data_IF_155390096752
#
_entry.id   IF_155390096752
#
_cell.length_a   1.000
_cell.length_b   1.000
_cell.length_c   1.000
_cell.angle_alpha   90.00
_cell.angle_beta   90.00
_cell.angle_gamma   90.00
#
_symmetry.space_group_name_H-M   'P 1'
#
loop_
_entity.id
_entity.type
_entity.pdbx_description
1 polymer ?
#
# COMPACT_ATOMS: atom_id res chain seq x y z
N UNK A 1 -14.62 4.97 2.22
CA UNK A 1 -13.32 4.48 2.49
C UNK A 1 -12.47 4.23 3.97
N UNK A 2 -12.23 5.59 4.49
CA UNK A 2 -11.65 5.77 5.75
C UNK A 2 -12.91 5.04 6.75
N UNK A 3 -13.70 5.92 6.60
CA UNK A 3 -14.91 5.19 8.13
C UNK A 3 -15.22 3.90 7.49
N UNK A 4 -15.29 3.51 6.70
CA UNK A 4 -15.33 1.92 6.65
C UNK A 4 -14.32 1.14 6.78
N UNK A 5 -13.37 1.29 6.83
CA UNK A 5 -11.48 0.82 7.70
C UNK A 5 -12.05 1.02 8.73
N UNK A 6 -12.58 2.12 9.58
CA UNK A 6 -12.45 2.19 10.82
C UNK A 6 -13.50 1.12 11.47
N UNK A 7 -14.58 1.12 10.62
CA UNK A 7 -15.56 0.41 11.15
C UNK A 7 -14.86 -1.21 11.23
N UNK A 8 -14.05 -1.85 10.12
CA UNK A 8 -13.66 -2.93 10.36
C UNK A 8 -12.92 -2.74 11.49
N UNK A 9 -11.82 -2.12 12.49
CA UNK A 9 -10.49 -1.84 13.09
C UNK A 9 -11.66 -1.69 14.36
N UNK A 10 -12.77 -1.45 14.39
CA UNK A 10 -13.35 -1.07 15.79
C UNK A 10 -14.16 -2.62 15.95
N UNK A 11 -14.32 -3.12 14.97
CA UNK A 11 -14.77 -4.76 15.35
C UNK A 11 -13.65 -5.78 15.68
N UNK A 12 -12.38 -5.38 15.48
CA UNK A 12 -11.31 -6.03 16.16
C UNK A 12 -10.50 -6.39 14.88
N UNK A 13 -10.81 -6.15 13.57
CA UNK A 13 -10.36 -6.92 12.32
C UNK A 13 -8.97 -6.32 12.02
N UNK A 14 -7.80 -7.12 11.77
CA UNK A 14 -6.85 -6.63 11.30
C UNK A 14 -6.28 -6.17 9.72
N UNK A 15 -6.35 -4.78 9.45
CA UNK A 15 -6.03 -4.84 8.38
C UNK A 15 -5.08 -3.79 7.55
N UNK A 16 -4.53 -4.99 6.57
CA UNK A 16 -3.12 -4.56 5.52
C UNK A 16 -3.83 -3.91 4.56
N UNK A 17 -3.43 -2.73 3.92
CA UNK A 17 -4.11 -2.00 2.54
C UNK A 17 -3.46 -2.18 1.44
N UNK A 18 -3.34 -2.89 0.67
CA UNK A 18 -2.23 -2.74 -0.79
C UNK A 18 -3.02 -1.67 -1.64
N UNK A 19 -2.17 -0.09 -1.78
CA UNK A 19 -3.15 0.96 -2.46
C UNK A 19 -2.39 0.97 -3.89
N UNK A 20 -3.16 0.86 -4.76
CA UNK A 20 -3.24 0.90 -6.32
C UNK A 20 -2.64 2.66 -6.76
N UNK A 21 -2.07 2.53 -7.98
CA UNK A 21 -1.04 4.39 -8.48
C UNK A 21 -2.13 4.63 -9.47
N UNK A 22 -3.02 3.64 -10.05
CA UNK A 22 -3.41 4.02 -11.51
C UNK A 22 -4.48 5.29 -12.03
N UNK A 23 -4.72 6.14 -10.85
CA UNK A 23 -5.26 7.43 -11.02
C UNK A 23 -4.27 8.37 -10.94
N UNK A 24 -3.02 8.16 -10.74
CA UNK A 24 -1.97 9.51 -11.30
C UNK A 24 -1.37 8.50 -12.49
N UNK A 25 -0.42 7.36 -12.20
CA UNK A 25 0.41 6.63 -13.64
C UNK A 25 0.06 5.01 -13.69
N UNK A 26 0.53 5.05 -15.23
CA UNK A 26 0.42 3.40 -15.21
C UNK A 26 1.42 3.38 -16.05
N UNK A 27 2.14 2.76 -15.69
CA UNK A 27 3.25 2.58 -16.35
C UNK A 27 3.81 2.18 -17.81
N UNK A 28 2.23 0.75 -17.81
CA UNK A 28 2.39 0.30 -19.16
C UNK A 28 1.83 1.24 -20.67
N UNK A 29 1.06 2.33 -19.67
CA UNK A 29 0.23 3.40 -20.76
C UNK A 29 1.77 4.74 -21.01
N UNK A 30 2.49 4.71 -19.84
CA UNK A 30 3.60 5.54 -19.95
C UNK A 30 4.70 4.87 -21.39
N UNK A 31 4.93 3.81 -21.30
CA UNK A 31 5.58 3.16 -22.29
C UNK A 31 5.09 2.83 -23.70
N UNK A 32 4.15 3.00 -23.88
CA UNK A 32 3.22 3.29 -24.84
C UNK A 32 3.68 4.62 -25.83
N UNK A 33 3.85 5.79 -24.82
CA UNK A 33 4.18 6.84 -24.87
C UNK A 33 5.52 7.51 -25.10
N UNK A 34 6.36 5.79 -25.53
CA UNK A 34 7.88 6.21 -25.52
C UNK A 34 8.31 5.90 -24.50
N UNK A 35 8.17 6.47 -23.12
CA UNK A 35 8.67 6.01 -21.74
C UNK A 35 9.45 4.74 -21.60
N UNK A 36 10.74 4.76 -21.06
CA UNK A 36 10.87 3.12 -20.77
C UNK A 36 10.26 2.52 -19.94
N UNK A 37 9.63 1.47 -19.72
CA UNK A 37 9.05 0.98 -19.35
C UNK A 37 9.11 0.69 -17.60
N UNK A 38 10.36 0.50 -16.99
CA UNK A 38 11.24 0.38 -15.54
C UNK A 38 10.87 1.75 -15.11
N UNK A 39 10.81 3.16 -15.80
CA UNK A 39 10.68 3.94 -15.69
C UNK A 39 9.55 4.37 -15.24
N UNK A 40 8.34 4.03 -16.40
CA UNK A 40 6.91 4.19 -16.16
C UNK A 40 6.33 3.45 -14.46
N UNK A 41 7.16 2.10 -14.34
CA UNK A 41 6.88 1.53 -13.20
C UNK A 41 7.32 2.12 -12.32
N UNK A 42 8.54 2.43 -12.21
CA UNK A 42 9.09 3.19 -11.09
C UNK A 42 8.32 4.55 -10.70
N UNK A 43 7.31 5.32 -11.77
CA UNK A 43 6.55 6.48 -11.25
C UNK A 43 4.91 6.39 -10.87
N UNK A 44 4.33 4.77 -11.44
CA UNK A 44 3.32 3.83 -10.71
C UNK A 44 3.84 3.86 -9.17
N UNK A 45 4.95 3.16 -8.56
CA UNK A 45 4.84 2.68 -7.48
C UNK A 45 5.18 3.76 -6.67
N UNK A 46 5.86 5.45 -6.98
CA UNK A 46 5.35 6.82 -6.54
C UNK A 46 4.42 6.84 -6.27
N UNK A 47 3.33 6.81 -7.73
CA UNK A 47 2.47 7.08 -7.15
C UNK A 47 1.46 6.55 -6.00
N UNK A 48 1.09 5.33 -5.75
CA UNK A 48 1.50 3.98 -5.06
C UNK A 48 1.21 4.85 -3.62
N UNK A 49 2.50 5.51 -3.14
CA UNK A 49 3.30 5.95 -2.42
C UNK A 49 2.51 7.51 -1.82
N UNK A 50 2.15 8.02 -2.97
CA UNK A 50 1.32 9.13 -2.89
C UNK A 50 -0.37 8.91 -2.19
N UNK A 51 -0.68 8.07 -2.94
CA UNK A 51 -1.93 7.68 -2.50
C UNK A 51 -1.81 6.60 -1.14
N UNK A 52 -0.99 6.05 -0.74
CA UNK A 52 -0.74 5.64 0.60
C UNK A 52 -0.64 7.16 1.75
N UNK A 53 -0.11 7.87 1.14
CA UNK A 53 0.30 9.25 2.70
C UNK A 53 -1.23 9.81 2.16
N UNK A 54 -1.94 10.10 1.26
CA UNK A 54 -3.06 10.34 1.10
C UNK A 54 -4.57 9.51 2.26
N UNK A 55 -4.36 8.06 2.22
CA UNK A 55 -5.34 7.48 2.52
C UNK A 55 -4.91 7.30 4.56
N UNK A 56 -3.32 7.11 4.89
CA UNK A 56 -3.24 7.56 5.80
C UNK A 56 -3.33 8.58 6.59
N UNK A 57 -3.62 10.36 5.97
CA UNK A 57 -4.14 11.22 6.26
C UNK A 57 -5.30 11.24 6.79
N UNK A 58 -6.39 10.55 5.76
CA UNK A 58 -7.57 10.49 5.99
C UNK A 58 -8.24 9.87 7.15
N UNK A 59 -7.22 8.15 7.38
CA UNK A 59 -7.66 7.64 8.31
C UNK A 59 -7.21 8.24 9.85
N UNK A 60 -5.87 9.66 9.90
CA UNK A 60 -5.78 10.03 11.14
C UNK A 60 -6.67 10.91 11.15
N UNK A 61 -7.29 11.14 9.96
CA UNK A 61 -8.63 12.22 10.64
C UNK A 61 -10.06 11.80 10.93
N UNK A 62 -9.70 10.17 10.52
CA UNK A 62 -10.95 9.88 11.00
C UNK A 62 -10.75 9.08 12.53
N UNK A 63 -9.69 9.16 13.57
CA UNK A 63 -8.90 9.01 14.51
C UNK A 63 -8.59 6.88 14.55
N UNK A 64 -8.14 6.88 12.85
CA UNK A 64 -7.40 5.80 13.50
C UNK A 64 -6.33 5.69 13.10
N UNK A 65 -5.37 4.70 13.97
CA UNK A 65 -3.87 4.67 13.87
C UNK A 65 -3.24 3.87 12.38
N UNK A 66 -2.90 4.41 11.54
CA UNK A 66 -2.04 3.84 10.36
C UNK A 66 -0.84 4.18 10.25
N UNK A 67 0.14 3.58 9.71
CA UNK A 67 1.34 3.78 9.19
C UNK A 67 1.32 3.58 7.54
N UNK A 68 2.23 3.84 7.15
CA UNK A 68 2.25 3.88 5.80
C UNK A 68 3.79 3.12 5.46
N UNK A 69 3.78 2.13 4.95
CA UNK A 69 5.36 0.87 4.46
C UNK A 69 5.67 0.70 2.79
N UNK A 70 6.71 0.90 2.84
CA UNK A 70 7.10 1.02 1.49
C UNK A 70 8.46 -0.02 1.01
N UNK A 71 7.92 -0.58 -0.21
CA UNK A 71 8.74 -1.64 -0.64
C UNK A 71 9.85 -0.90 -1.05
N UNK A 72 10.13 0.18 -1.26
CA UNK A 72 11.06 1.32 -2.12
C UNK A 72 11.56 2.13 -0.79
N UNK A 73 12.65 2.06 0.14
CA UNK A 73 13.09 3.06 0.77
C UNK A 73 12.85 4.62 0.88
N UNK A 74 12.18 5.08 1.67
CA UNK A 74 11.65 6.76 1.12
C UNK A 74 11.91 7.15 2.52
N UNK A 75 12.83 7.46 2.88
CA UNK A 75 13.51 8.00 4.92
C UNK A 75 12.99 9.42 4.29
N UNK A 76 11.92 9.54 5.55
CA UNK A 76 11.48 10.79 6.24
C UNK A 76 9.94 11.51 5.63
N UNK A 77 9.52 10.28 4.71
CA UNK A 77 7.62 10.41 4.18
C UNK A 77 7.65 9.00 5.22
N UNK A 78 8.00 7.79 4.84
CA UNK A 78 6.89 6.61 4.67
C UNK A 78 7.97 5.48 5.80
N UNK A 79 7.74 5.03 6.05
CA UNK A 79 8.10 3.74 7.01
C UNK A 79 8.92 2.86 5.65
N UNK A 80 10.58 2.00 5.87
CA UNK A 80 10.40 1.29 4.76
C UNK A 80 9.19 -0.07 5.03
N UNK A 81 9.43 -1.24 4.21
CA UNK A 81 8.38 -2.40 4.87
C UNK A 81 9.34 -3.47 5.14
N UNK A 82 9.13 -3.22 6.54
CA UNK A 82 9.21 -4.98 7.25
C UNK A 82 8.49 -5.74 8.10
N UNK A 83 8.47 -6.57 7.44
CA UNK A 83 7.59 -8.05 8.04
C UNK A 83 6.98 -8.05 9.22
N UNK A 84 8.06 -8.36 10.22
CA UNK A 84 8.00 -7.98 11.42
C UNK A 84 7.27 -7.02 12.63
N UNK A 85 7.54 -6.02 11.88
CA UNK A 85 6.69 -4.41 11.99
C UNK A 85 5.81 -4.40 11.70
N UNK A 86 5.65 -4.95 10.60
CA UNK A 86 3.82 -5.10 9.59
C UNK A 86 3.03 -5.62 11.08
N UNK A 87 3.51 -7.09 11.18
CA UNK A 87 2.92 -7.99 11.90
C UNK A 87 2.56 -7.05 13.11
N UNK A 88 4.18 -6.59 13.92
CA UNK A 88 3.70 -6.67 15.12
C UNK A 88 2.42 -4.50 14.87
N UNK A 89 2.53 -3.95 14.26
CA UNK A 89 1.45 -2.73 13.53
C UNK A 89 0.16 -3.80 13.90
N UNK A 90 -0.07 -4.56 12.90
CA UNK A 90 -1.49 -5.45 12.74
C UNK A 90 -1.97 -5.61 14.31
N UNK A 91 -1.16 -6.31 14.75
CA UNK A 91 -1.22 -6.83 15.95
C UNK A 91 -1.39 -5.75 17.53
N UNK A 92 -1.41 -4.73 16.92
CA UNK A 92 -1.98 -3.32 17.96
C UNK A 92 -2.60 -2.69 17.76
N UNK A 93 -3.21 -3.33 16.29
CA UNK A 93 -4.75 -2.76 16.01
C UNK A 93 -4.50 -1.43 14.80
N UNK A 94 -3.68 -1.54 14.12
CA UNK A 94 -3.22 -0.34 13.61
C UNK A 94 -3.31 -1.08 12.05
N UNK A 95 -3.94 0.06 11.39
CA UNK A 95 -3.62 -0.18 10.03
C UNK A 95 -2.73 -0.47 9.18
N UNK A 96 -1.94 -0.89 8.20
CA UNK A 96 -1.31 -1.00 8.12
C UNK A 96 -0.99 -1.31 6.66
N UNK A 97 -0.66 0.51 5.66
CA UNK A 97 -0.47 0.55 4.18
C UNK A 97 0.39 0.34 3.10
N UNK A 98 0.59 -0.79 2.51
CA UNK A 98 1.59 -1.12 2.12
C UNK A 98 1.76 -0.52 0.40
N UNK A 99 2.74 0.03 0.14
CA UNK A 99 2.89 1.05 -0.79
C UNK A 99 4.40 0.60 -1.80
N UNK A 100 4.44 1.21 -2.92
CA UNK A 100 5.15 0.64 -3.79
C UNK A 100 5.48 -0.71 -3.66
N UNK A 101 4.28 -1.06 -4.43
CA UNK A 101 3.97 -2.73 -4.69
C UNK A 101 4.94 -3.75 -4.20
N UNK A 102 5.21 -4.28 -5.15
CA UNK A 102 6.56 -5.41 -4.70
C UNK A 102 8.03 -4.83 -4.47
N UNK A 103 8.05 -3.50 -5.21
CA UNK A 103 9.43 -2.98 -4.99
C UNK A 103 10.02 -3.64 -6.34
N UNK A 104 9.46 -3.88 -7.46
CA UNK A 104 10.05 -4.19 -8.82
C UNK A 104 8.79 -4.02 -10.00
N UNK A 105 9.99 -3.61 -11.09
CA UNK A 105 9.25 -3.54 -12.58
C UNK A 105 8.63 -4.33 -12.78
N UNK A 106 7.58 -4.27 -13.71
CA UNK A 106 6.62 -5.46 -14.30
C UNK A 106 5.79 -6.05 -13.50
N UNK A 107 5.63 -6.06 -12.59
CA UNK A 107 4.50 -6.39 -11.42
C UNK A 107 3.46 -5.12 -11.30
N UNK A 108 2.39 -5.77 -10.81
CA UNK A 108 1.33 -5.24 -10.91
C UNK A 108 0.55 -4.78 -9.09
N UNK A 109 -0.22 -3.99 -8.68
CA UNK A 109 -0.59 -4.13 -7.66
C UNK A 109 -1.51 -5.34 -6.75
N UNK A 110 -1.94 -5.79 -7.95
CA UNK A 110 -2.98 -7.20 -7.11
C UNK A 110 -1.48 -8.14 -6.91
N UNK A 111 -0.44 -8.45 -7.92
CA UNK A 111 1.10 -9.40 -7.09
C UNK A 111 1.36 -8.85 -5.76
N UNK A 112 1.41 -7.63 -5.81
CA UNK A 112 1.58 -7.32 -4.21
C UNK A 112 0.61 -7.20 -3.23
N UNK A 113 -0.41 -7.15 -3.60
CA UNK A 113 -1.63 -7.87 -2.54
C UNK A 113 -1.44 -9.15 -2.57
N UNK A 114 -1.13 -10.24 -3.05
CA UNK A 114 -1.08 -11.40 -2.88
C UNK A 114 -0.28 -11.88 -2.00
N UNK A 115 1.39 -11.12 -2.36
CA UNK A 115 2.37 -11.25 -1.58
C UNK A 115 2.28 -10.62 -0.32
N UNK A 116 1.77 -10.12 -0.06
CA UNK A 116 1.71 -9.18 1.26
C UNK A 116 0.76 -10.10 2.03
N UNK A 117 -0.43 -10.11 1.53
CA UNK A 117 -1.21 -11.15 2.29
C UNK A 117 -0.78 -12.50 2.25
N UNK A 118 0.59 -13.21 2.14
CA UNK A 118 0.55 -14.13 2.47
C UNK A 118 1.81 -13.83 3.21
N UNK A 119 2.45 -13.21 3.51
CA UNK A 119 3.38 -12.38 4.50
C UNK A 119 3.21 -11.88 5.43
N UNK A 120 1.68 -11.56 5.43
CA UNK A 120 1.11 -11.20 6.77
C UNK A 120 0.00 -12.40 7.14
N UNK A 121 0.18 -13.51 6.50
CA UNK A 121 -0.58 -14.49 6.84
C UNK A 121 -1.96 -14.23 6.65
N UNK A 122 -2.61 -13.43 6.17
CA UNK A 122 -3.83 -12.70 6.32
C UNK A 122 -4.91 -13.92 5.51
N UNK A 123 -6.06 -14.12 6.24
CA UNK A 123 -7.15 -15.21 6.10
C UNK A 123 -7.95 -14.83 5.10
N UNK A 124 -7.62 -13.78 4.24
CA UNK A 124 -8.39 -13.52 2.76
C UNK A 124 -7.94 -11.79 2.42
N UNK A 125 -8.02 -12.37 0.84
CA UNK A 125 -7.36 -11.20 0.34
C UNK A 125 -8.67 -10.30 -0.52
N UNK A 126 -9.00 -9.40 -0.51
CA UNK A 126 -10.34 -8.72 -0.83
C UNK A 126 -9.86 -7.66 -1.93
N UNK A 127 -10.68 -8.35 -3.11
CA UNK A 127 -9.68 -7.10 -4.25
C UNK A 127 -11.33 -6.53 -4.75
N UNK A 128 -11.39 -5.20 -5.38
CA UNK A 128 -12.25 -4.94 -5.46
C UNK A 128 -12.17 -4.19 -7.35
#
# INVERSE_FOLDING_TARGET
MAQEVKELVELGVQVGVVIGGGNLFRGAGLAEAGMNRVVGDHMGMLATVMNGLAMRDALHRAYVNARVMSAIPLKGVCDDYNWADAISQLRQGRVVIFSAGTGNPFFTTDSAACLRGIEIEADVVLKA
#
